data_IF_676210683192
#
_entry.id   IF_676210683192
#
_cell.length_a   1.000
_cell.length_b   1.000
_cell.length_c   1.000
_cell.angle_alpha   90.00
_cell.angle_beta   90.00
_cell.angle_gamma   90.00
#
_symmetry.space_group_name_H-M   'P 1'
#
loop_
_entity.id
_entity.type
_entity.pdbx_description
1 polymer ?
#
# COMPACT_ATOMS: atom_id res chain seq x y z
N UNK A 1 2.89 -41.95 20.21
CA UNK A 1 1.62 -41.55 19.34
C UNK A 1 1.62 -39.47 19.25
N UNK A 2 1.55 -39.39 20.20
CA UNK A 2 1.73 -37.78 20.65
C UNK A 2 2.02 -37.09 19.79
N UNK A 3 3.68 -37.61 20.34
CA UNK A 3 4.83 -36.46 19.75
C UNK A 3 5.14 -36.53 18.19
N UNK A 4 4.68 -37.49 17.82
CA UNK A 4 4.23 -37.86 15.86
C UNK A 4 3.81 -36.86 15.28
N UNK A 5 2.35 -36.76 16.19
CA UNK A 5 1.46 -35.63 15.62
C UNK A 5 1.49 -34.47 15.74
N UNK A 6 2.34 -33.78 16.96
CA UNK A 6 2.97 -32.81 17.12
C UNK A 6 3.89 -31.70 15.99
N UNK A 7 4.70 -33.25 15.78
CA UNK A 7 5.61 -32.68 14.86
C UNK A 7 5.61 -32.97 13.79
N UNK A 8 4.28 -33.32 13.21
CA UNK A 8 3.56 -33.19 11.88
C UNK A 8 3.10 -31.97 11.78
N UNK A 9 2.53 -31.09 12.53
CA UNK A 9 0.96 -30.26 13.06
C UNK A 9 2.75 -28.85 12.84
N UNK A 10 3.53 -28.93 13.12
CA UNK A 10 4.88 -28.20 12.92
C UNK A 10 5.37 -27.80 11.81
N UNK A 11 5.38 -29.04 11.08
CA UNK A 11 6.18 -28.91 9.91
C UNK A 11 4.74 -28.42 8.84
N UNK A 12 3.57 -28.92 9.16
CA UNK A 12 2.59 -28.24 8.13
C UNK A 12 2.73 -26.88 8.73
N UNK A 13 2.50 -26.24 9.73
CA UNK A 13 3.01 -24.61 10.24
C UNK A 13 3.94 -24.03 9.35
N UNK A 14 4.81 -24.68 9.81
CA UNK A 14 5.90 -23.77 8.79
C UNK A 14 6.13 -23.84 6.85
N UNK A 15 5.58 -24.82 6.90
CA UNK A 15 5.23 -25.57 5.15
C UNK A 15 4.04 -24.12 4.41
N UNK A 16 2.70 -24.09 5.59
CA UNK A 16 2.23 -23.09 4.98
C UNK A 16 2.54 -21.44 5.32
N UNK A 17 3.54 -21.31 6.38
CA UNK A 17 3.90 -19.70 6.76
C UNK A 17 5.18 -19.63 5.38
N UNK A 18 6.07 -20.36 4.56
CA UNK A 18 6.46 -20.32 3.65
C UNK A 18 5.46 -20.27 2.37
N UNK A 19 4.90 -20.90 2.68
CA UNK A 19 4.13 -20.70 1.06
C UNK A 19 3.18 -19.07 1.01
N UNK A 20 2.88 -18.70 2.43
CA UNK A 20 2.52 -17.19 2.12
C UNK A 20 3.22 -16.61 2.04
N UNK A 21 4.57 -16.61 2.64
CA UNK A 21 6.03 -15.82 2.57
C UNK A 21 6.28 -15.57 1.09
N UNK A 22 6.02 -16.63 0.36
CA UNK A 22 6.43 -16.68 -1.48
C UNK A 22 5.45 -16.08 -2.00
N UNK A 23 4.24 -16.43 -1.62
CA UNK A 23 2.80 -15.54 -2.48
C UNK A 23 2.83 -13.68 -2.14
N UNK A 24 3.20 -13.43 -0.85
CA UNK A 24 2.98 -11.82 0.11
C UNK A 24 5.13 -11.30 -0.82
N UNK A 25 6.08 -12.50 -1.05
CA UNK A 25 7.12 -11.16 -1.24
C UNK A 25 6.90 -10.33 -2.80
N UNK A 26 6.53 -10.93 -3.55
CA UNK A 26 6.42 -10.20 -4.88
C UNK A 26 4.97 -9.16 -4.77
N UNK A 27 4.40 -9.63 -3.91
CA UNK A 27 2.87 -8.83 -3.95
C UNK A 27 3.45 -7.47 -2.88
N UNK A 28 4.28 -7.62 -2.25
CA UNK A 28 5.46 -6.13 -1.86
C UNK A 28 5.73 -5.62 -2.80
N UNK A 29 6.87 -6.21 -3.23
CA UNK A 29 7.66 -5.70 -4.32
C UNK A 29 6.55 -4.70 -4.89
N UNK A 30 5.71 -4.90 -5.85
CA UNK A 30 4.71 -4.55 -7.02
C UNK A 30 4.40 -3.39 -6.11
N UNK A 31 3.40 -4.14 -5.02
CA UNK A 31 2.93 -2.60 -3.86
C UNK A 31 4.10 -1.22 -3.92
N UNK A 32 5.40 -1.73 -3.33
CA UNK A 32 6.25 -0.66 -3.30
C UNK A 32 6.91 -0.14 -4.60
N UNK A 33 6.64 -0.73 -6.02
CA UNK A 33 6.61 0.26 -6.95
C UNK A 33 5.42 1.28 -7.65
N UNK A 34 4.10 0.41 -7.32
CA UNK A 34 2.72 1.16 -7.24
C UNK A 34 2.84 2.33 -6.57
N UNK A 35 3.91 2.78 -5.31
CA UNK A 35 3.59 3.83 -4.85
C UNK A 35 4.45 4.96 -5.02
N UNK A 36 5.48 4.70 -6.23
CA UNK A 36 6.22 5.74 -6.57
C UNK A 36 5.75 5.89 -8.40
N UNK A 37 5.03 4.87 -8.58
CA UNK A 37 4.28 5.61 -9.87
C UNK A 37 3.25 6.72 -9.47
N UNK A 38 2.66 6.22 -8.85
CA UNK A 38 1.36 7.78 -9.00
C UNK A 38 2.22 8.99 -9.09
N UNK A 39 3.54 9.51 -8.11
CA UNK A 39 3.97 10.35 -8.24
C UNK A 39 4.57 10.77 -9.66
N UNK A 40 5.39 9.87 -10.25
CA UNK A 40 5.57 10.07 -11.76
C UNK A 40 4.59 10.23 -12.41
N UNK A 41 3.43 9.60 -12.86
CA UNK A 41 2.78 9.81 -13.55
C UNK A 41 1.74 10.79 -12.75
N UNK A 42 1.80 11.91 -11.88
CA UNK A 42 1.00 13.00 -12.04
C UNK A 42 1.97 14.01 -12.20
N UNK A 43 3.10 13.92 -12.50
CA UNK A 43 4.40 14.80 -13.12
C UNK A 43 4.01 14.62 -14.60
N UNK A 44 3.69 13.73 -15.08
CA UNK A 44 3.32 13.44 -16.65
C UNK A 44 2.01 14.09 -16.64
N UNK A 45 2.09 14.51 -18.35
CA UNK A 45 1.22 14.92 -18.80
C UNK A 45 -0.33 14.41 -18.97
N UNK A 46 -0.69 13.39 -17.76
CA UNK A 46 -1.75 12.51 -17.85
C UNK A 46 -3.36 12.78 -18.14
N UNK A 47 -3.70 14.21 -17.56
CA UNK A 47 -4.64 14.84 -18.27
C UNK A 47 -4.97 15.03 -19.51
N UNK A 48 -4.01 14.91 -20.36
CA UNK A 48 -4.20 14.98 -22.05
C UNK A 48 -4.54 13.49 -22.42
N UNK A 49 -4.42 12.49 -21.21
CA UNK A 49 -4.91 10.98 -21.94
C UNK A 49 -6.33 10.90 -22.09
N UNK A 50 -6.59 9.40 -22.55
CA UNK A 50 -8.10 9.23 -22.94
C UNK A 50 -8.60 8.95 -21.33
N UNK A 51 -10.06 9.17 -21.02
CA UNK A 51 -11.30 9.92 -20.06
C UNK A 51 -10.89 8.55 -19.15
N UNK A 52 -10.81 7.31 -20.37
CA UNK A 52 -10.53 5.72 -19.54
C UNK A 52 -9.15 5.81 -18.59
N UNK A 53 -8.12 5.96 -19.34
CA UNK A 53 -6.68 5.61 -18.72
C UNK A 53 -6.78 6.60 -17.37
N UNK A 54 -7.15 7.76 -17.37
CA UNK A 54 -7.43 9.02 -16.64
C UNK A 54 -7.97 8.10 -15.14
N UNK A 55 -9.37 7.69 -14.97
CA UNK A 55 -9.86 7.28 -14.38
C UNK A 55 -9.28 5.66 -13.90
N UNK A 56 -8.49 5.08 -14.61
CA UNK A 56 -8.06 3.74 -13.98
C UNK A 56 -6.60 4.13 -13.35
N UNK A 57 -5.52 5.47 -13.63
CA UNK A 57 -4.57 6.25 -13.21
C UNK A 57 -5.35 6.36 -11.41
N UNK A 58 -6.10 7.22 -11.28
CA UNK A 58 -6.92 8.04 -10.10
C UNK A 58 -7.38 6.65 -9.58
N UNK A 59 -7.85 5.87 -9.89
CA UNK A 59 -8.43 4.40 -9.26
C UNK A 59 -6.97 3.87 -8.45
N UNK A 60 -6.04 3.67 -9.45
CA UNK A 60 -4.93 3.06 -8.70
C UNK A 60 -4.68 3.78 -7.38
N UNK A 61 -4.35 5.16 -8.15
CA UNK A 61 -3.52 6.05 -7.14
C UNK A 61 -4.32 5.95 -5.56
N UNK A 62 -5.15 6.11 -5.56
CA UNK A 62 -6.58 5.92 -4.33
C UNK A 62 -6.34 4.88 -3.72
N UNK A 63 -6.53 3.59 -4.51
CA UNK A 63 -5.85 2.51 -3.93
C UNK A 63 -4.74 2.32 -3.09
N UNK A 64 -3.86 2.68 -3.73
CA UNK A 64 -1.92 2.62 -3.07
C UNK A 64 -2.28 3.91 -2.34
N UNK A 65 -2.14 4.93 -2.04
CA UNK A 65 -2.74 5.79 -1.03
C UNK A 65 -3.38 4.92 -0.27
N UNK A 66 -4.63 4.37 -0.07
CA UNK A 66 -5.78 3.08 0.63
C UNK A 66 -5.18 2.09 1.50
N UNK A 67 -3.52 1.57 0.23
CA UNK A 67 -3.49 0.38 0.76
C UNK A 67 -1.98 0.90 1.95
N UNK A 68 -1.39 1.79 1.73
CA UNK A 68 -0.85 2.67 3.37
C UNK A 68 -1.38 2.53 4.45
N UNK A 69 -2.75 2.54 4.26
CA UNK A 69 -3.73 2.45 5.60
C UNK A 69 -4.03 1.52 5.82
N UNK A 70 -3.49 0.18 5.57
CA UNK A 70 -3.96 -0.81 6.48
C UNK A 70 -2.90 -0.82 8.00
N UNK A 71 -4.25 -0.03 8.48
CA UNK A 71 -3.73 0.08 9.77
C UNK A 71 -3.45 -0.54 10.80
N UNK A 72 -2.08 -0.92 10.91
CA UNK A 72 -1.44 -1.62 12.00
C UNK A 72 -2.18 -0.59 13.31
N UNK A 73 -2.58 -1.63 14.05
CA UNK A 73 -3.68 -0.83 15.16
C UNK A 73 -4.08 0.37 15.16
N UNK A 74 -4.60 1.40 14.61
CA UNK A 74 -5.26 2.25 15.01
C UNK A 74 -4.59 3.99 15.46
N UNK A 75 -3.17 3.83 14.66
CA UNK A 75 -2.37 4.98 15.63
C UNK A 75 -2.10 5.79 13.92
N UNK A 76 -2.65 7.04 13.89
CA UNK A 76 -2.64 8.36 13.30
C UNK A 76 -3.13 8.27 12.17
N UNK A 77 -4.70 8.78 11.86
CA UNK A 77 -4.77 9.95 10.33
C UNK A 77 -4.11 10.64 10.15
N UNK A 78 -2.70 10.00 9.48
CA UNK A 78 -1.96 12.03 9.24
C UNK A 78 -3.02 12.56 7.99
N UNK A 79 -3.80 13.01 8.35
CA UNK A 79 -4.68 14.35 7.52
C UNK A 79 -3.51 15.26 6.79
N UNK A 80 -2.90 14.48 5.99
CA UNK A 80 -2.29 15.34 5.18
C UNK A 80 -3.20 16.64 4.72
N UNK A 81 -4.20 17.18 4.99
CA UNK A 81 -4.89 18.50 4.82
C UNK A 81 -4.73 19.70 5.84
N UNK A 82 -4.25 18.86 7.17
CA UNK A 82 -3.49 19.41 8.01
C UNK A 82 -2.68 20.51 7.66
N UNK A 83 -1.51 19.53 6.75
CA UNK A 83 0.12 19.96 6.84
C UNK A 83 -0.26 21.17 5.86
N UNK A 84 -1.28 20.90 4.56
CA UNK A 84 -1.39 22.03 3.57
C UNK A 84 -1.87 23.20 4.13
N UNK A 85 -2.43 23.14 5.45
CA UNK A 85 -3.40 24.91 6.09
C UNK A 85 -2.44 24.90 6.69
N UNK A 86 -1.34 24.40 7.44
CA UNK A 86 -0.28 25.27 8.37
C UNK A 86 0.61 26.05 8.19
N UNK A 87 1.00 25.45 6.30
CA UNK A 87 1.77 25.99 5.30
C UNK A 87 0.77 27.17 5.27
N UNK A 88 -0.30 27.43 5.18
CA UNK A 88 -1.27 28.20 4.38
C UNK A 88 -1.82 28.82 5.76
N UNK A 89 -1.54 29.27 6.94
CA UNK A 89 -1.44 30.30 8.32
C UNK A 89 -0.30 30.96 7.97
N UNK A 90 -0.95 32.24 8.16
CA UNK A 90 -0.19 33.19 8.65
C UNK A 90 0.95 33.77 8.40
N UNK A 91 1.26 33.68 7.24
CA UNK A 91 2.25 34.61 6.53
C UNK A 91 2.11 35.89 5.40
N UNK A 92 1.30 36.37 5.76
CA UNK A 92 0.77 37.67 5.14
C UNK A 92 -0.21 38.07 5.85
N UNK A 93 -0.10 38.62 7.08
CA UNK A 93 0.31 40.17 6.71
C UNK A 93 -0.51 40.82 5.95
#
# INVERSE_FOLDING_TARGET
MDAVNFLSHLIALVFYIAQFALYTFPAEEVAFEFLDLPNAIYNSKWYRNEVCIQKQILYVMLKSQQQKYFTGAGLVNINVETFDSVSCNYKQI
#
